data_IF_915036319436
#
_entry.id   IF_915036319436
#
_cell.length_a   1.000
_cell.length_b   1.000
_cell.length_c   1.000
_cell.angle_alpha   90.00
_cell.angle_beta   90.00
_cell.angle_gamma   90.00
#
_symmetry.space_group_name_H-M   'P 1'
#
loop_
_entity.id
_entity.type
_entity.pdbx_description
1 polymer ?
#
# COMPACT_ATOMS: atom_id res chain seq x y z
N UNK A 1 8.18 -15.86 5.86
CA UNK A 1 6.75 -14.84 5.29
C UNK A 1 5.33 -15.03 5.33
N UNK A 2 5.16 -16.49 5.09
CA UNK A 2 3.52 -17.55 5.14
C UNK A 2 3.24 -17.35 6.92
N UNK A 3 4.28 -17.73 8.15
CA UNK A 3 4.01 -17.84 9.19
C UNK A 3 3.09 -16.53 9.54
N UNK A 4 4.47 -15.42 9.44
CA UNK A 4 3.77 -14.23 9.51
C UNK A 4 2.79 -13.79 9.08
N UNK A 5 2.19 -13.95 8.09
CA UNK A 5 0.91 -13.75 7.17
C UNK A 5 0.11 -13.90 8.60
N UNK A 6 -0.19 -15.05 8.28
CA UNK A 6 -0.98 -15.95 9.04
C UNK A 6 -1.35 -15.82 10.66
N UNK A 7 -0.55 -15.24 10.99
CA UNK A 7 -0.43 -14.72 12.46
C UNK A 7 -1.03 -13.66 12.68
N UNK A 8 -1.03 -12.61 11.19
CA UNK A 8 -1.87 -11.28 10.70
C UNK A 8 -2.64 -11.31 10.30
N UNK A 9 -3.56 -12.43 10.23
CA UNK A 9 -4.84 -12.94 9.22
C UNK A 9 -4.81 -12.25 7.96
N UNK A 10 -3.35 -12.12 7.28
CA UNK A 10 -3.22 -12.07 6.32
C UNK A 10 -3.35 -12.69 5.13
N UNK A 11 -3.43 -12.82 3.57
CA UNK A 11 -2.68 -13.69 2.81
C UNK A 11 -2.13 -13.23 1.77
N UNK A 12 -1.57 -14.33 0.95
CA UNK A 12 -0.59 -13.73 -0.27
C UNK A 12 -0.83 -14.68 -1.30
N UNK A 13 -1.21 -13.57 -2.52
CA UNK A 13 -0.81 -14.80 -4.13
C UNK A 13 0.08 -14.25 -4.06
N UNK A 14 0.62 -15.45 -4.88
CA UNK A 14 2.02 -15.78 -5.80
C UNK A 14 1.72 -15.91 -7.43
N UNK A 15 2.41 -15.35 -8.04
CA UNK A 15 2.54 -15.59 -9.62
C UNK A 15 3.57 -16.54 -9.91
N UNK A 16 3.01 -17.11 -10.93
CA UNK A 16 3.87 -18.26 -11.50
C UNK A 16 4.96 -17.80 -12.66
N UNK A 17 4.92 -16.77 -12.82
CA UNK A 17 5.50 -15.75 -13.92
C UNK A 17 6.32 -14.45 -14.13
N UNK A 18 7.33 -14.87 -12.91
CA UNK A 18 8.55 -14.04 -12.60
C UNK A 18 10.25 -14.53 -13.39
N UNK A 19 10.14 -14.86 -14.97
CA UNK A 19 11.41 -15.38 -15.67
C UNK A 19 11.34 -16.99 -16.01
N UNK A 20 10.18 -17.69 -15.92
CA UNK A 20 10.31 -18.74 -16.50
C UNK A 20 10.06 -19.37 -17.79
N UNK A 21 10.88 -18.94 -18.74
CA UNK A 21 11.19 -19.32 -19.69
C UNK A 21 11.77 -20.77 -19.34
N UNK A 22 11.23 -21.82 -19.66
CA UNK A 22 11.52 -23.22 -19.63
C UNK A 22 11.63 -23.86 -17.53
N UNK A 23 10.46 -24.23 -16.84
CA UNK A 23 10.15 -24.80 -15.77
C UNK A 23 9.53 -26.21 -15.66
N UNK A 24 9.50 -27.25 -17.18
CA UNK A 24 8.99 -28.43 -17.10
C UNK A 24 9.69 -29.50 -16.44
N UNK A 25 11.12 -28.72 -15.57
CA UNK A 25 11.48 -30.18 -14.70
C UNK A 25 12.38 -29.50 -13.25
N UNK A 26 11.27 -28.83 -12.49
CA UNK A 26 11.29 -28.07 -11.40
C UNK A 26 10.01 -28.58 -10.49
N UNK A 27 9.10 -29.30 -10.46
CA UNK A 27 8.63 -29.93 -9.56
C UNK A 27 9.17 -30.12 -7.93
N UNK A 28 9.54 -29.50 -7.25
CA UNK A 28 9.59 -29.61 -5.92
C UNK A 28 9.07 -30.52 -4.84
N UNK A 29 9.79 -31.82 -4.37
CA UNK A 29 9.26 -32.79 -3.78
C UNK A 29 8.51 -32.34 -2.86
N UNK A 30 7.22 -32.82 -2.55
CA UNK A 30 6.34 -32.83 -1.47
C UNK A 30 6.99 -32.27 -0.10
N UNK A 31 8.24 -32.49 0.41
CA UNK A 31 8.56 -32.34 1.65
C UNK A 31 9.20 -31.19 1.63
N UNK A 32 10.10 -30.81 0.43
CA UNK A 32 10.28 -29.52 0.70
C UNK A 32 8.93 -27.98 0.81
N UNK A 33 7.99 -28.40 0.06
CA UNK A 33 6.97 -27.86 0.00
C UNK A 33 5.95 -27.50 0.96
N UNK A 34 6.34 -28.84 1.92
CA UNK A 34 6.02 -28.87 3.68
C UNK A 34 6.60 -27.90 4.51
N UNK A 35 8.00 -27.88 4.18
CA UNK A 35 8.97 -27.32 5.13
C UNK A 35 9.05 -25.91 5.17
N UNK A 36 9.15 -25.51 3.59
CA UNK A 36 9.28 -24.11 3.37
C UNK A 36 8.20 -22.86 2.92
N UNK A 37 7.04 -24.22 2.80
CA UNK A 37 6.12 -22.97 1.88
C UNK A 37 6.15 -23.33 0.59
N UNK A 38 4.96 -22.38 -0.46
CA UNK A 38 5.21 -22.70 -1.56
C UNK A 38 5.99 -21.47 -1.94
N UNK A 39 6.37 -20.26 -1.03
CA UNK A 39 7.42 -19.17 -1.08
C UNK A 39 8.57 -19.92 -1.84
N UNK A 40 8.60 -20.82 -2.11
CA UNK A 40 10.13 -21.18 -2.77
C UNK A 40 10.11 -21.56 -4.13
N UNK A 41 8.87 -21.53 -4.80
CA UNK A 41 8.67 -21.81 -6.17
C UNK A 41 8.01 -20.97 -6.99
N UNK A 42 7.59 -19.74 -6.04
CA UNK A 42 6.49 -19.24 -6.65
C UNK A 42 6.86 -17.48 -5.88
N UNK A 43 7.44 -16.00 -6.52
CA UNK A 43 7.18 -15.31 -5.98
C UNK A 43 5.75 -14.58 -5.26
N UNK A 44 5.70 -14.20 -4.02
CA UNK A 44 4.66 -13.39 -3.48
C UNK A 44 4.57 -11.94 -4.44
N UNK A 45 3.24 -11.48 -4.66
CA UNK A 45 3.24 -10.58 -5.97
C UNK A 45 2.46 -9.70 -5.38
N UNK A 46 1.43 -9.98 -4.13
CA UNK A 46 0.13 -9.55 -3.45
C UNK A 46 0.39 -10.14 -2.17
N UNK A 47 0.39 -9.29 -1.08
CA UNK A 47 -0.42 -9.00 0.55
C UNK A 47 -1.12 -8.33 0.69
N UNK A 48 -1.86 -9.03 1.34
CA UNK A 48 -2.92 -8.81 1.82
C UNK A 48 -3.16 -9.04 3.15
N UNK A 49 -3.28 -7.78 4.35
CA UNK A 49 -3.44 -7.73 5.46
C UNK A 49 -4.90 -7.16 6.06
N UNK A 50 -5.85 -8.13 6.89
CA UNK A 50 -6.82 -7.78 6.73
C UNK A 50 -6.84 -7.80 8.74
N UNK A 51 -8.50 -6.99 9.22
CA UNK A 51 -7.97 -6.76 10.59
C UNK A 51 -7.39 -7.39 11.67
N UNK A 52 -6.10 -7.06 12.08
CA UNK A 52 -5.81 -6.86 13.08
C UNK A 52 -5.29 -6.07 13.76
N UNK A 53 -5.82 -5.83 15.23
CA UNK A 53 -5.72 -4.58 16.17
C UNK A 53 -4.32 -4.61 16.47
N UNK A 54 -2.96 -5.48 16.55
CA UNK A 54 -1.76 -5.34 16.84
C UNK A 54 -0.82 -5.38 15.71
N UNK A 55 -1.43 -5.22 14.53
CA UNK A 55 -0.08 -5.55 13.41
C UNK A 55 0.45 -3.92 13.45
N UNK A 56 1.83 -3.71 13.52
CA UNK A 56 2.58 -2.37 13.20
C UNK A 56 3.54 -2.62 12.25
N UNK A 57 4.16 -3.65 12.15
CA UNK A 57 5.74 -3.89 11.61
C UNK A 57 5.72 -4.76 10.45
N UNK A 58 5.88 -3.83 9.45
CA UNK A 58 6.07 -3.93 7.53
C UNK A 58 7.15 -4.81 7.43
N UNK A 59 8.55 -5.00 8.45
CA UNK A 59 9.71 -5.40 8.16
C UNK A 59 10.20 -6.29 7.18
N UNK A 60 9.08 -7.29 7.59
CA UNK A 60 8.94 -8.85 6.79
C UNK A 60 8.83 -8.33 5.07
N UNK A 61 8.06 -7.43 4.73
CA UNK A 61 7.62 -7.18 3.11
C UNK A 61 9.06 -6.61 2.51
N UNK A 62 9.92 -6.07 3.73
CA UNK A 62 10.72 -5.73 2.51
C UNK A 62 11.70 -6.82 1.95
N UNK A 63 11.49 -7.83 2.49
CA UNK A 63 12.33 -9.54 1.95
C UNK A 63 11.55 -9.92 1.16
N UNK A 64 10.71 -9.33 0.03
CA UNK A 64 10.02 -9.68 -1.20
C UNK A 64 10.05 -9.11 -2.10
N UNK A 65 11.00 -8.89 -2.91
CA UNK A 65 11.50 -8.09 -3.84
C UNK A 65 10.39 -8.14 -5.02
N UNK A 66 9.87 -9.11 -5.25
CA UNK A 66 8.88 -9.26 -6.46
C UNK A 66 7.73 -8.40 -6.45
N UNK A 67 7.49 -8.07 -4.70
CA UNK A 67 6.54 -7.40 -4.63
C UNK A 67 5.75 -6.25 -5.15
N UNK A 68 4.75 -6.34 -5.48
CA UNK A 68 3.48 -5.95 -6.64
C UNK A 68 3.05 -4.94 -6.11
N UNK A 69 1.71 -5.31 -5.11
CA UNK A 69 0.58 -4.82 -4.28
C UNK A 69 0.78 -5.05 -2.63
N UNK A 70 0.33 -4.21 -2.41
CA UNK A 70 0.16 -4.48 -0.66
C UNK A 70 -1.14 -3.47 -0.34
N UNK A 71 -1.88 -4.47 0.49
CA UNK A 71 -3.42 -3.78 1.06
C UNK A 71 -3.35 -4.20 2.39
N UNK A 72 -3.49 -2.72 3.11
CA UNK A 72 -3.65 -2.98 4.34
C UNK A 72 -4.64 -2.61 4.85
N UNK A 73 -5.60 -3.18 5.67
CA UNK A 73 -7.33 -2.89 6.14
C UNK A 73 -7.11 -2.95 7.74
N UNK A 74 -7.77 -2.14 8.29
CA UNK A 74 -7.86 -2.05 9.73
C UNK A 74 -6.08 -2.17 10.82
N UNK A 75 -5.33 -1.92 10.54
CA UNK A 75 -4.34 -2.03 11.18
C UNK A 75 -3.38 -1.36 11.99
N UNK A 76 -2.63 -1.06 12.77
CA UNK A 76 -2.01 -0.08 13.54
C UNK A 76 -0.99 0.01 13.35
N UNK A 77 -0.56 0.02 11.69
CA UNK A 77 0.86 0.68 10.67
C UNK A 77 1.08 1.75 10.60
N UNK A 78 1.99 2.48 11.02
CA UNK A 78 2.20 3.82 10.73
C UNK A 78 3.77 4.03 10.26
N UNK A 79 4.48 2.84 10.06
CA UNK A 79 5.19 3.51 9.13
C UNK A 79 5.63 2.50 7.78
N UNK A 80 6.05 3.29 6.79
CA UNK A 80 6.44 2.90 5.34
C UNK A 80 7.48 2.60 5.21
N UNK A 81 8.55 2.75 5.73
CA UNK A 81 9.94 2.47 5.62
C UNK A 81 10.46 1.37 4.82
N UNK A 82 9.81 0.19 5.30
CA UNK A 82 9.80 -1.12 4.71
C UNK A 82 9.49 -1.30 3.30
N UNK A 83 8.45 -0.52 2.79
CA UNK A 83 8.46 -0.40 1.21
C UNK A 83 9.29 0.31 0.57
N UNK A 84 10.07 1.24 1.16
CA UNK A 84 10.60 1.91 0.26
C UNK A 84 11.85 1.20 -0.61
N UNK A 85 11.92 -0.16 0.03
CA UNK A 85 13.10 -0.67 -0.81
C UNK A 85 11.93 -2.08 -2.08
N UNK A 86 11.17 -1.76 -1.96
CA UNK A 86 10.29 -2.73 -3.28
C UNK A 86 10.45 -1.43 -4.41
N UNK A 87 10.98 -2.23 -5.29
CA UNK A 87 11.31 -1.33 -6.74
C UNK A 87 10.32 -1.90 -7.55
N UNK A 88 9.54 -2.97 -7.45
CA UNK A 88 8.89 -3.20 -8.51
C UNK A 88 7.21 -3.26 -7.84
N UNK A 89 6.79 -2.57 -6.93
CA UNK A 89 5.51 -2.09 -5.93
C UNK A 89 5.12 -1.11 -7.01
N UNK A 90 3.71 -1.62 -6.97
CA UNK A 90 3.23 -0.71 -8.27
C UNK A 90 1.68 -0.27 -7.61
N UNK A 91 1.06 -0.86 -6.71
CA UNK A 91 0.07 -0.79 -6.05
C UNK A 91 0.14 -0.66 -4.39
N UNK A 92 0.18 0.48 -3.81
CA UNK A 92 -0.61 0.49 -2.05
C UNK A 92 -1.96 0.74 -1.89
N UNK A 93 -2.46 -0.27 -1.18
CA UNK A 93 -4.04 0.26 -1.02
C UNK A 93 -3.96 0.42 0.77
N UNK A 94 -4.02 1.44 1.70
CA UNK A 94 -4.05 1.62 2.91
C UNK A 94 -5.42 2.08 3.74
N UNK A 95 -6.23 1.42 4.20
CA UNK A 95 -7.41 1.81 5.12
C UNK A 95 -7.39 1.75 6.06
N UNK A 96 -7.89 2.69 6.78
CA UNK A 96 -7.86 2.73 7.90
C UNK A 96 -6.39 2.76 9.02
N UNK A 97 -5.19 2.62 8.60
CA UNK A 97 -4.06 2.22 9.42
C UNK A 97 -3.64 3.98 9.53
N UNK A 98 -2.56 4.30 10.82
CA UNK A 98 -2.16 5.11 11.50
C UNK A 98 -1.22 5.81 10.53
N UNK A 99 -0.95 6.10 9.20
CA UNK A 99 -0.16 6.75 8.47
C UNK A 99 -0.61 8.02 8.24
N UNK A 100 0.89 8.59 8.57
CA UNK A 100 0.72 10.86 8.40
C UNK A 100 2.22 10.89 7.08
N UNK A 101 2.82 10.58 7.45
CA UNK A 101 4.13 10.36 6.49
C UNK A 101 4.20 9.51 5.52
N UNK A 102 4.14 10.00 4.34
CA UNK A 102 4.40 9.24 2.64
C UNK A 102 5.54 9.66 2.32
N UNK A 103 6.58 9.53 2.90
CA UNK A 103 7.93 10.01 2.15
C UNK A 103 8.52 8.83 1.88
N UNK A 104 8.25 7.93 2.56
CA UNK A 104 8.92 6.19 2.29
C UNK A 104 8.39 6.25 0.62
N UNK A 105 7.56 6.80 0.35
CA UNK A 105 6.89 5.87 -1.32
C UNK A 105 7.37 6.83 -2.14
N UNK A 106 8.46 8.08 -2.03
CA UNK A 106 9.27 8.18 -3.12
C UNK A 106 10.09 7.89 -3.34
N UNK A 107 10.71 6.77 -2.87
CA UNK A 107 11.43 5.16 -2.77
C UNK A 107 10.93 4.45 -3.91
N UNK A 108 9.86 4.18 -4.31
CA UNK A 108 9.20 3.37 -4.87
C UNK A 108 8.94 3.84 -6.56
N UNK A 109 9.55 3.81 -6.86
CA UNK A 109 9.77 4.68 -8.53
C UNK A 109 8.42 4.38 -9.57
N UNK A 110 7.94 2.99 -9.57
CA UNK A 110 6.77 2.41 -9.85
C UNK A 110 5.60 2.39 -9.57
N UNK A 111 5.36 3.65 -8.24
CA UNK A 111 4.04 3.11 -7.98
C UNK A 111 3.02 3.74 -8.61
N UNK A 112 1.90 2.96 -9.43
CA UNK A 112 0.93 3.62 -10.03
C UNK A 112 -0.25 3.83 -9.56
N UNK A 113 -0.51 3.59 -8.61
CA UNK A 113 -1.75 3.06 -7.44
C UNK A 113 -1.54 3.23 -6.38
N UNK A 114 -2.10 4.59 -5.67
CA UNK A 114 -2.07 4.61 -4.34
C UNK A 114 -3.75 4.69 -3.96
N UNK A 115 -3.99 4.19 -3.14
CA UNK A 115 -5.50 4.48 -1.89
C UNK A 115 -5.18 4.36 -0.61
N UNK A 116 -5.24 5.75 -0.50
CA UNK A 116 -5.02 6.33 1.18
C UNK A 116 -7.19 6.23 1.74
N UNK A 117 -7.53 5.64 2.41
CA UNK A 117 -8.94 5.99 3.11
C UNK A 117 -8.89 5.87 5.01
N UNK A 118 -9.79 6.79 5.23
CA UNK A 118 -9.64 6.92 6.39
C UNK A 118 -7.88 7.17 7.44
N UNK A 119 -7.38 7.65 6.77
CA UNK A 119 -5.74 7.73 7.09
C UNK A 119 -5.30 9.46 7.63
N UNK A 120 -4.49 9.68 8.82
CA UNK A 120 -4.53 10.62 9.20
C UNK A 120 -3.24 11.69 8.59
N UNK A 121 -3.23 11.31 6.89
CA UNK A 121 -2.18 12.07 6.24
C UNK A 121 -3.02 13.22 6.09
N UNK A 122 -2.27 14.21 6.19
CA UNK A 122 -2.38 15.85 6.10
C UNK A 122 -0.52 16.40 5.08
N UNK A 123 0.13 16.25 5.10
CA UNK A 123 0.56 16.63 4.09
C UNK A 123 1.05 15.58 2.78
N UNK A 124 0.88 15.83 1.50
CA UNK A 124 0.98 15.41 0.61
C UNK A 124 2.16 16.25 -0.25
N UNK A 125 3.05 16.77 -0.04
CA UNK A 125 3.84 16.94 -0.90
C UNK A 125 4.69 16.39 -1.29
N UNK A 126 5.47 14.92 -0.36
CA UNK A 126 5.73 13.99 -1.37
C UNK A 126 4.88 12.80 -2.51
N UNK A 127 4.04 13.20 -2.87
CA UNK A 127 3.61 12.74 -4.09
C UNK A 127 3.25 13.45 -5.37
N UNK A 128 3.70 14.83 -5.10
CA UNK A 128 3.68 15.47 -6.20
C UNK A 128 4.71 15.68 -7.19
N UNK A 129 5.74 14.50 -7.28
CA UNK A 129 6.42 14.86 -8.17
C UNK A 129 6.45 12.92 -8.43
N UNK A 130 5.75 11.96 -7.98
CA UNK A 130 5.52 11.07 -8.65
C UNK A 130 4.76 10.54 -10.20
N UNK A 131 5.34 10.95 -10.93
CA UNK A 131 4.99 11.05 -12.55
C UNK A 131 4.50 9.81 -12.90
N UNK A 132 4.65 8.47 -11.99
CA UNK A 132 4.20 7.51 -12.26
C UNK A 132 2.67 6.97 -11.99
N UNK A 133 2.43 7.51 -11.29
CA UNK A 133 1.17 7.54 -10.14
C UNK A 133 -0.20 7.70 -11.60
N UNK A 134 -0.88 7.18 -11.91
CA UNK A 134 -2.16 6.92 -12.65
C UNK A 134 -3.23 7.33 -11.83
N UNK A 135 -3.39 6.63 -10.37
CA UNK A 135 -4.69 6.34 -9.61
C UNK A 135 -4.06 6.79 -8.50
N UNK A 136 -4.54 8.08 -7.92
CA UNK A 136 -4.87 8.41 -6.44
C UNK A 136 -5.58 8.65 -5.86
N UNK A 137 -6.43 7.79 -4.40
CA UNK A 137 -7.75 8.27 -3.78
C UNK A 137 -7.37 8.45 -2.24
N UNK A 138 -7.93 9.55 -1.92
CA UNK A 138 -7.43 10.13 -0.92
C UNK A 138 -8.70 10.73 0.16
N UNK A 139 -9.15 9.47 0.59
CA UNK A 139 -10.83 10.15 1.06
C UNK A 139 -10.07 9.90 2.39
N UNK A 140 -11.25 10.43 3.13
CA UNK A 140 -11.07 10.70 4.65
C UNK A 140 -10.05 11.19 4.91
N UNK A 141 -8.98 11.83 4.19
CA UNK A 141 -7.36 12.25 5.06
C UNK A 141 -7.93 13.55 5.20
N UNK A 142 -6.86 14.13 6.52
CA UNK A 142 -6.64 15.51 6.75
C UNK A 142 -6.28 16.02 5.58
N UNK A 143 -6.17 16.28 4.51
CA UNK A 143 -5.42 17.14 3.81
C UNK A 143 -6.40 18.41 3.85
N UNK A 144 -5.64 19.61 2.67
CA UNK A 144 -7.03 20.52 2.37
C UNK A 144 -7.31 20.57 1.14
N UNK A 145 -8.25 21.50 0.67
CA UNK A 145 -8.86 21.38 -0.36
C UNK A 145 -7.39 22.44 -1.59
N UNK A 146 -6.89 23.11 -0.57
CA UNK A 146 -5.77 23.35 -1.31
C UNK A 146 -4.45 22.02 -1.62
N UNK A 147 -4.48 21.70 -0.91
CA UNK A 147 -3.80 20.50 -1.08
C UNK A 147 -3.99 19.59 -2.33
N UNK A 148 -5.42 19.04 -2.23
CA UNK A 148 -6.06 18.41 -3.53
C UNK A 148 -5.87 19.45 -4.82
N UNK A 149 -6.18 21.28 -4.58
CA UNK A 149 -6.03 21.43 -5.76
C UNK A 149 -4.51 21.64 -6.12
N UNK A 150 -3.68 21.58 -5.43
CA UNK A 150 -1.86 21.33 -5.87
C UNK A 150 -1.75 19.95 -6.43
N UNK A 151 -1.98 18.95 -5.87
CA UNK A 151 -2.07 17.43 -6.44
C UNK A 151 -2.53 17.75 -7.56
N UNK A 152 -3.52 18.29 -8.45
CA UNK A 152 -4.08 17.80 -9.75
C UNK A 152 -4.08 18.93 -11.19
N UNK A 153 -3.14 20.22 -10.02
CA UNK A 153 -2.09 20.73 -10.80
C UNK A 153 -0.45 19.71 -10.99
N UNK A 154 -0.34 18.76 -9.98
CA UNK A 154 1.17 18.45 -10.40
C UNK A 154 1.35 17.12 -11.11
N UNK A 155 0.04 16.69 -11.07
CA UNK A 155 -0.42 15.36 -11.29
C UNK A 155 -1.50 15.30 -12.31
N UNK A 156 -1.12 15.97 -13.36
CA UNK A 156 -2.27 16.21 -13.63
C UNK A 156 -2.91 14.72 -14.97
N UNK A 157 -1.53 13.78 -15.41
CA UNK A 157 -2.17 12.80 -16.12
C UNK A 157 -2.88 11.39 -14.85
N UNK A 158 -2.80 12.06 -13.56
CA UNK A 158 -3.31 11.46 -12.38
C UNK A 158 -4.80 11.66 -12.26
N UNK A 159 -5.83 10.07 -12.06
CA UNK A 159 -6.61 10.88 -11.56
C UNK A 159 -6.62 10.55 -9.72
N UNK A 160 -7.43 12.01 -9.76
CA UNK A 160 -7.43 11.94 -8.16
C UNK A 160 -9.18 12.18 -7.54
N UNK A 161 -9.23 11.42 -6.55
CA UNK A 161 -10.23 11.24 -5.88
C UNK A 161 -9.80 11.78 -4.40
N UNK A 162 -10.86 12.68 -3.93
CA UNK A 162 -10.55 12.99 -2.68
C UNK A 162 -11.81 13.30 -2.29
N UNK A 163 -12.40 12.82 -0.49
CA UNK A 163 -13.18 13.19 0.13
C UNK A 163 -12.42 13.60 1.22
N UNK A 164 -12.79 14.93 2.51
CA UNK A 164 -13.08 15.36 3.28
C UNK A 164 -13.01 14.05 4.19
N UNK A 165 -12.44 14.18 6.04
CA UNK A 165 -12.94 13.60 6.60
C UNK A 165 -14.15 14.31 7.68
N UNK A 166 -15.28 13.52 8.06
CA UNK A 166 -16.13 13.92 8.19
C UNK A 166 -16.31 14.46 9.65
N UNK A 167 -16.76 16.03 9.45
CA UNK A 167 -16.44 17.07 10.70
C UNK A 167 -15.01 17.57 11.09
N UNK A 168 -14.49 17.45 9.85
CA UNK A 168 -13.41 18.38 9.40
C UNK A 168 -13.88 19.48 8.97
N UNK A 169 -12.66 20.84 9.03
CA UNK A 169 -13.16 21.86 8.24
C UNK A 169 -13.11 22.36 6.52
N UNK A 170 -12.81 20.72 6.39
CA UNK A 170 -12.81 20.61 4.82
C UNK A 170 -14.28 20.00 4.52
N UNK A 171 -15.24 19.22 5.74
CA UNK A 171 -16.12 19.02 5.39
C UNK A 171 -17.36 19.69 4.81
N UNK A 172 -18.37 19.84 4.12
CA UNK A 172 -18.71 20.47 3.62
C UNK A 172 -20.29 20.25 3.92
N UNK A 173 -20.52 18.75 4.59
CA UNK A 173 -21.57 18.18 5.86
C UNK A 173 -21.78 19.20 7.38
N UNK A 174 -20.49 20.09 7.15
CA UNK A 174 -20.16 19.82 9.14
C UNK A 174 -20.86 21.49 9.01
N UNK A 175 -22.16 21.33 9.84
CA UNK A 175 -22.73 22.34 9.90
C UNK A 175 -22.23 23.11 11.38
N UNK A 176 -21.49 23.09 11.94
CA UNK A 176 -20.52 23.57 12.96
C UNK A 176 -19.86 24.45 12.95
N UNK A 177 -19.21 24.82 12.11
CA UNK A 177 -18.61 25.95 12.30
C UNK A 177 -19.02 27.50 11.49
N UNK A 178 -20.31 27.76 11.69
CA UNK A 178 -20.75 29.12 11.46
C UNK A 178 -21.33 29.67 12.85
N UNK A 179 -21.26 28.73 14.24
CA UNK A 179 -21.85 29.57 15.26
C UNK A 179 -20.73 30.20 16.18
#
# INVERSE_FOLDING_TARGET
MVRWLNEHQGYVNYSHEIGAQNTSSLIPRKWLRRQLGIDYCENIVTVTLCPTTSMSDLSPLAELPHLIQVELAYTSVSDLKPLASLIHLRTVALREPRITDLSPLLSVPNLESLILESTPVNDVKPLMNMKSLKYLQLNKTEISEADYQALQKALPQCIIYWSPLAGSPTDPDDEYYFR
#
